data_IF_518570570204
#
_entry.id   IF_518570570204
#
_cell.length_a   1.000
_cell.length_b   1.000
_cell.length_c   1.000
_cell.angle_alpha   90.00
_cell.angle_beta   90.00
_cell.angle_gamma   90.00
#
_symmetry.space_group_name_H-M   'P 1'
#
loop_
_entity.id
_entity.type
_entity.pdbx_description
1 polymer ?
#
# COMPACT_ATOMS: atom_id res chain seq x y z
N UNK A 1 -5.60 -26.26 -50.87
CA UNK A 1 -7.08 -25.88 -49.61
C UNK A 1 -7.00 -25.78 -48.50
N UNK A 2 -6.65 -25.10 -48.49
CA UNK A 2 -6.44 -24.74 -46.81
C UNK A 2 -7.88 -24.25 -46.04
N UNK A 3 -8.70 -25.24 -45.23
CA UNK A 3 -9.93 -24.50 -44.66
C UNK A 3 -9.34 -23.71 -43.48
N UNK A 4 -9.63 -21.97 -43.59
CA UNK A 4 -9.69 -21.38 -42.64
C UNK A 4 -11.00 -22.09 -41.27
N UNK A 5 -10.62 -22.41 -40.44
CA UNK A 5 -11.43 -22.69 -39.49
C UNK A 5 -11.82 -21.32 -38.97
N UNK A 6 -13.01 -21.07 -39.12
CA UNK A 6 -13.50 -19.69 -38.96
C UNK A 6 -14.14 -19.77 -37.19
N UNK A 7 -13.60 -19.08 -36.26
CA UNK A 7 -13.86 -18.97 -35.19
C UNK A 7 -15.41 -18.43 -35.08
N UNK A 8 -16.38 -19.39 -35.43
CA UNK A 8 -17.72 -19.11 -35.11
C UNK A 8 -17.81 -19.41 -33.45
N UNK A 9 -18.11 -18.31 -33.10
CA UNK A 9 -18.75 -17.99 -31.81
C UNK A 9 -18.01 -16.86 -30.70
N UNK A 10 -19.20 -15.55 -31.55
CA UNK A 10 -18.36 -14.53 -30.23
C UNK A 10 -18.90 -14.77 -28.90
N UNK A 11 -17.22 -15.51 -28.25
CA UNK A 11 -17.57 -15.47 -26.91
C UNK A 11 -17.71 -13.70 -26.55
N UNK A 12 -19.28 -14.01 -25.66
CA UNK A 12 -19.92 -12.99 -25.13
C UNK A 12 -18.72 -12.61 -24.29
N UNK A 13 -18.08 -11.00 -24.72
CA UNK A 13 -17.67 -10.41 -23.47
C UNK A 13 -17.57 -10.14 -22.61
N UNK A 14 -17.48 -10.74 -21.76
CA UNK A 14 -18.01 -10.64 -19.65
C UNK A 14 -17.40 -9.24 -19.38
N UNK A 15 -17.79 -8.94 -18.38
CA UNK A 15 -17.48 -7.86 -17.61
C UNK A 15 -15.81 -8.22 -17.15
N UNK A 16 -15.55 -9.20 -16.74
CA UNK A 16 -14.17 -9.59 -16.82
C UNK A 16 -12.92 -9.55 -17.67
N UNK A 17 -13.57 -9.50 -18.69
CA UNK A 17 -12.66 -9.53 -19.66
C UNK A 17 -12.41 -8.33 -20.39
N UNK A 18 -13.82 -7.18 -19.91
CA UNK A 18 -13.37 -5.64 -20.26
C UNK A 18 -12.40 -5.13 -18.99
N UNK A 19 -12.87 -5.88 -17.91
CA UNK A 19 -12.04 -5.35 -16.81
C UNK A 19 -10.13 -5.30 -17.07
N UNK A 20 -9.78 -6.79 -17.43
CA UNK A 20 -8.78 -7.26 -17.63
C UNK A 20 -8.04 -6.64 -19.23
N UNK A 21 -8.62 -6.42 -19.81
CA UNK A 21 -8.33 -5.31 -21.20
C UNK A 21 -8.16 -3.77 -20.62
N UNK A 22 -9.15 -3.33 -19.28
CA UNK A 22 -8.75 -1.95 -19.30
C UNK A 22 -7.65 -2.10 -18.21
N UNK A 23 -7.26 -2.93 -17.48
CA UNK A 23 -6.27 -3.36 -16.39
C UNK A 23 -4.91 -3.08 -16.81
N UNK A 24 -4.74 -3.81 -18.19
CA UNK A 24 -3.40 -4.31 -19.11
C UNK A 24 -3.45 -2.79 -20.18
N UNK A 25 -4.69 -2.29 -20.00
CA UNK A 25 -4.37 -0.94 -21.09
C UNK A 25 -2.53 -0.56 -21.27
N UNK A 26 -2.17 -0.04 -22.07
CA UNK A 26 -0.77 0.34 -22.23
C UNK A 26 -1.09 2.25 -22.20
N UNK A 27 -0.58 2.54 -21.10
CA UNK A 27 -0.82 3.60 -20.25
C UNK A 27 1.13 4.47 -19.69
N UNK A 28 0.62 5.37 -19.33
CA UNK A 28 2.27 6.36 -18.38
C UNK A 28 2.89 5.27 -17.02
N UNK A 29 1.54 4.84 -16.55
CA UNK A 29 1.48 4.30 -15.47
C UNK A 29 0.85 3.14 -15.78
N UNK A 30 1.59 1.93 -16.01
CA UNK A 30 0.77 0.44 -16.37
C UNK A 30 0.50 0.31 -14.71
N UNK A 31 -1.12 -0.42 -14.53
CA UNK A 31 -1.71 -0.80 -13.56
C UNK A 31 -1.48 -2.62 -13.27
N UNK A 32 -2.46 -3.09 -14.68
CA UNK A 32 -2.11 -4.76 -14.31
C UNK A 32 -2.99 -5.19 -12.88
N UNK A 33 -3.02 -6.40 -12.53
CA UNK A 33 -3.51 -7.38 -11.49
C UNK A 33 -2.75 -6.78 -10.76
N UNK A 34 -1.83 -6.74 -10.66
CA UNK A 34 -0.83 -6.40 -9.26
C UNK A 34 -0.55 -5.42 -8.77
N UNK A 35 -1.21 -4.07 -9.86
CA UNK A 35 -1.38 -2.82 -9.59
C UNK A 35 -2.42 -2.76 -8.47
N UNK A 36 -4.02 -3.56 -8.20
CA UNK A 36 -4.73 -3.24 -7.20
C UNK A 36 -3.75 -3.64 -5.87
N UNK A 37 -2.94 -3.89 -6.26
CA UNK A 37 -2.27 -4.27 -4.73
C UNK A 37 -1.60 -3.51 -4.51
N UNK A 38 -0.31 -3.54 -5.11
CA UNK A 38 0.93 -2.74 -5.22
C UNK A 38 -0.06 -1.10 -5.14
N UNK A 39 -0.66 -0.55 -5.47
CA UNK A 39 -1.12 0.92 -5.54
C UNK A 39 -1.29 1.50 -4.15
N UNK A 40 -2.32 0.69 -3.79
CA UNK A 40 -2.87 1.08 -2.16
C UNK A 40 -1.91 1.04 -0.88
N UNK A 41 -0.87 -0.30 -0.93
CA UNK A 41 -0.20 -0.81 -0.12
C UNK A 41 1.23 0.31 -0.41
N UNK A 42 1.86 0.67 -1.30
CA UNK A 42 3.22 1.53 -1.52
C UNK A 42 2.99 2.71 -1.13
N UNK A 43 1.25 3.38 -1.54
CA UNK A 43 0.76 4.62 -1.22
C UNK A 43 0.36 4.83 0.16
N UNK A 44 0.41 3.98 1.47
CA UNK A 44 0.02 3.67 2.71
C UNK A 44 1.48 4.01 3.42
N UNK A 45 2.24 2.52 2.70
CA UNK A 45 3.54 2.92 3.04
C UNK A 45 4.47 4.01 3.04
N UNK A 46 4.48 4.58 2.10
CA UNK A 46 5.12 5.60 1.82
C UNK A 46 4.70 7.10 2.38
N UNK A 47 2.94 7.17 2.64
CA UNK A 47 2.50 8.02 3.06
C UNK A 47 2.55 7.66 4.36
N UNK A 48 2.72 6.82 4.83
CA UNK A 48 2.45 6.34 6.36
C UNK A 48 3.82 6.70 6.92
N UNK A 49 5.36 6.53 6.16
CA UNK A 49 6.33 7.03 6.50
C UNK A 49 6.56 8.20 6.89
N UNK A 50 6.06 9.13 5.51
CA UNK A 50 6.26 10.16 5.92
C UNK A 50 5.22 11.38 6.34
N UNK A 51 4.32 10.89 6.87
CA UNK A 51 3.46 11.59 7.75
C UNK A 51 3.92 11.06 9.59
N UNK A 52 4.76 9.85 9.79
CA UNK A 52 5.03 9.16 11.07
C UNK A 52 6.19 10.30 11.33
N UNK A 53 7.31 10.27 10.10
CA UNK A 53 8.57 11.17 10.48
C UNK A 53 8.74 12.58 10.62
N UNK A 54 7.66 13.46 9.88
CA UNK A 54 6.79 14.41 9.67
C UNK A 54 6.35 14.95 11.43
N UNK A 55 5.58 13.99 12.18
CA UNK A 55 4.63 14.57 12.95
C UNK A 55 4.43 13.73 14.39
N UNK A 56 4.78 12.19 13.80
CA UNK A 56 4.96 11.36 15.23
C UNK A 56 5.99 11.55 16.14
N UNK A 57 5.99 11.45 17.61
CA UNK A 57 6.62 11.14 18.32
C UNK A 57 6.86 9.65 18.76
N UNK A 58 8.44 8.94 19.19
CA UNK A 58 8.68 8.18 19.47
C UNK A 58 8.74 7.94 21.28
N UNK A 59 8.21 9.53 21.88
CA UNK A 59 8.46 9.64 23.17
C UNK A 59 7.95 7.93 24.36
N UNK A 60 6.28 7.34 23.91
CA UNK A 60 6.16 6.94 24.17
C UNK A 60 6.43 5.34 24.44
N UNK A 61 7.59 4.87 23.15
CA UNK A 61 7.60 3.64 22.92
C UNK A 61 9.27 3.72 23.18
N UNK A 62 10.23 4.77 22.88
CA UNK A 62 11.44 4.90 23.22
C UNK A 62 11.90 5.89 24.41
N UNK A 63 11.00 7.10 24.35
CA UNK A 63 11.49 8.17 25.61
C UNK A 63 12.81 9.16 24.13
N UNK A 64 12.24 8.89 22.94
CA UNK A 64 12.70 9.42 21.65
C UNK A 64 11.56 10.81 20.90
N UNK A 65 12.45 11.85 21.10
CA UNK A 65 12.27 13.24 19.55
C UNK A 65 12.42 12.41 18.16
N UNK A 66 11.38 12.23 17.18
CA UNK A 66 11.48 11.34 15.98
C UNK A 66 11.08 11.44 15.05
N UNK A 67 10.47 13.62 15.05
CA UNK A 67 10.02 13.68 13.97
C UNK A 67 10.29 15.20 13.90
N UNK A 68 10.21 15.57 12.36
CA UNK A 68 10.28 17.39 12.20
C UNK A 68 9.82 18.06 13.31
N UNK A 69 8.71 17.90 13.31
CA UNK A 69 7.59 18.47 14.53
C UNK A 69 8.55 18.57 16.20
N UNK A 70 9.54 17.50 15.90
CA UNK A 70 9.50 17.87 17.53
C UNK A 70 11.37 18.35 17.81
N UNK A 71 11.86 18.70 15.97
CA UNK A 71 13.20 18.92 15.79
C UNK A 71 13.90 18.17 15.15
N UNK A 72 13.85 16.65 14.80
CA UNK A 72 14.53 15.76 13.92
C UNK A 72 14.88 16.37 12.67
N UNK A 73 16.09 16.07 12.43
CA UNK A 73 16.08 16.57 10.87
C UNK A 73 16.34 14.85 9.66
N UNK A 74 16.53 15.19 8.85
CA UNK A 74 16.15 14.31 7.65
C UNK A 74 17.27 13.14 7.84
N UNK A 75 18.38 13.19 8.70
CA UNK A 75 19.39 11.85 9.19
C UNK A 75 18.67 10.86 10.57
N UNK A 76 17.76 12.23 11.37
CA UNK A 76 17.68 11.12 12.35
C UNK A 76 15.85 10.88 12.78
N UNK A 77 15.06 11.46 12.01
CA UNK A 77 14.15 11.07 11.75
C UNK A 77 13.56 9.81 11.63
N UNK A 78 12.62 9.16 12.09
CA UNK A 78 12.35 7.88 12.12
C UNK A 78 10.66 7.50 12.47
N UNK A 79 10.32 6.31 12.14
CA UNK A 79 8.75 5.90 12.51
C UNK A 79 9.14 4.77 13.74
N UNK A 80 9.60 4.61 14.71
CA UNK A 80 9.90 3.57 15.78
C UNK A 80 8.83 2.44 15.74
N UNK A 81 9.64 1.27 15.83
CA UNK A 81 8.81 0.23 16.29
C UNK A 81 8.17 0.50 17.60
N UNK A 82 6.71 -0.42 17.77
CA UNK A 82 6.54 -0.58 19.18
C UNK A 82 7.46 -0.46 20.30
N UNK A 83 6.85 -0.31 21.87
CA UNK A 83 7.46 -0.59 23.13
C UNK A 83 7.44 -2.07 22.63
N UNK A 84 8.54 -2.52 23.72
CA UNK A 84 8.66 -4.66 23.96
C UNK A 84 7.69 -4.88 24.94
N UNK A 85 6.69 -4.28 25.15
CA UNK A 85 5.61 -4.63 25.94
C UNK A 85 4.70 -4.54 25.23
N UNK A 86 4.76 -4.51 23.47
CA UNK A 86 3.73 -4.73 22.85
C UNK A 86 3.93 -6.11 21.89
N UNK A 87 4.96 -7.07 22.24
CA UNK A 87 5.47 -8.21 22.04
C UNK A 87 5.42 -8.11 20.13
N UNK A 88 4.11 -9.33 20.16
CA UNK A 88 4.05 -9.03 18.28
C UNK A 88 2.81 -8.89 18.03
N UNK A 89 2.24 -8.13 18.52
CA UNK A 89 1.14 -7.60 18.47
C UNK A 89 0.88 -7.08 17.12
N UNK A 90 0.25 -7.03 16.18
CA UNK A 90 -0.13 -6.59 15.03
C UNK A 90 -0.51 -5.26 14.91
N UNK A 91 -0.74 -4.91 16.20
CA UNK A 91 -1.38 -3.36 16.17
C UNK A 91 -2.37 -2.65 15.43
N UNK A 92 -3.21 -3.58 14.90
CA UNK A 92 -4.44 -2.93 14.08
C UNK A 92 -4.62 -1.37 14.98
N UNK A 93 -5.38 -0.52 13.83
CA UNK A 93 -6.26 0.05 14.28
C UNK A 93 -7.21 0.44 15.51
N UNK A 94 -7.96 -0.70 14.90
CA UNK A 94 -9.20 -1.30 15.68
C UNK A 94 -9.00 -1.93 16.48
N UNK A 95 -7.72 -2.94 16.84
CA UNK A 95 -7.49 -3.76 17.84
C UNK A 95 -7.83 -3.22 18.71
N UNK A 96 -7.42 -4.27 20.31
CA UNK A 96 -7.84 -3.81 21.49
C UNK A 96 -6.85 -3.20 21.85
N UNK A 97 -5.53 -3.05 21.83
CA UNK A 97 -4.60 -1.71 22.14
C UNK A 97 -4.70 -0.80 21.64
N UNK A 98 -5.70 -0.59 20.62
CA UNK A 98 -5.81 1.34 19.86
C UNK A 98 -7.33 1.75 19.91
N UNK A 99 -8.17 0.30 20.31
CA UNK A 99 -9.50 0.96 20.18
C UNK A 99 -10.53 1.81 19.14
N UNK A 100 -9.84 2.46 18.19
CA UNK A 100 -10.18 2.72 17.07
C UNK A 100 -9.86 4.27 16.27
#
# INVERSE_FOLDING_TARGET
>A
MTIAIGRSQPVERGWFDVLDDWLKRDRFVFVGWSGLLLFPTAFLALGGWFTGITFVSSWYTHGLASSFLEGANFLTAAVSTPALSMGHSLLLLWGPEAQG
#
